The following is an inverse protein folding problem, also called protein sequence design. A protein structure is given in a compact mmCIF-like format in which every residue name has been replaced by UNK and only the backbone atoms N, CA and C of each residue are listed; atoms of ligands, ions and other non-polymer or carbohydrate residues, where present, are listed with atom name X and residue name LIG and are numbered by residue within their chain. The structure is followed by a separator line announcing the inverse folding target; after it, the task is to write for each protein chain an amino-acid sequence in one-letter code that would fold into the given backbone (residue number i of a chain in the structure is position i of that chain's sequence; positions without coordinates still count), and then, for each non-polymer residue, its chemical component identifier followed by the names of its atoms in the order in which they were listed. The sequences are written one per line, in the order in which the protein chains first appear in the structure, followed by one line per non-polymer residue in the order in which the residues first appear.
data_IF_256693141304
#
_entry.id   IF_256693141304
#
_cell.length_a   1.000
_cell.length_b   1.000
_cell.length_c   1.000
_cell.angle_alpha   90.00
_cell.angle_beta   90.00
_cell.angle_gamma   90.00
#
_symmetry.space_group_name_H-M   'P 1'
#
loop_
_entity.id
_entity.type
_entity.pdbx_description
1 polymer ?
#
# COMPACT_ATOMS: atom_id res chain seq x y z
N UNK A 1 -14.75 0.55 4.62
CA UNK A 1 -14.55 0.48 3.28
C UNK A 1 -14.04 1.50 2.45
N UNK A 2 -13.32 2.39 3.23
CA UNK A 2 -12.97 3.41 2.07
C UNK A 2 -11.26 3.11 0.87
N UNK A 3 -10.65 2.29 1.29
CA UNK A 3 -9.76 1.79 0.71
C UNK A 3 -9.77 1.00 -0.48
N UNK A 4 -10.43 0.30 -0.86
CA UNK A 4 -11.39 -0.27 -2.42
C UNK A 4 -11.09 0.81 -2.97
N UNK A 5 -11.82 2.44 -2.56
CA UNK A 5 -12.36 3.17 -3.19
C UNK A 5 -11.47 4.61 -3.14
N UNK A 6 -10.21 3.90 -3.06
CA UNK A 6 -9.55 5.13 -2.17
C UNK A 6 -9.03 6.58 -3.59
N UNK A 7 -8.84 5.70 -4.66
CA UNK A 7 -8.78 6.82 -5.95
C UNK A 7 -9.69 7.57 -6.05
N UNK A 8 -11.13 7.72 -6.11
CA UNK A 8 -12.09 8.78 -6.30
C UNK A 8 -12.98 9.01 -4.45
N UNK A 9 -12.18 8.39 -3.67
CA UNK A 9 -12.94 8.71 -2.41
C UNK A 9 -12.39 10.34 -1.82
N UNK A 10 -13.36 11.05 -1.28
CA UNK A 10 -13.16 12.47 -1.24
C UNK A 10 -11.94 12.32 -0.03
N UNK A 11 -12.31 11.40 0.83
CA UNK A 11 -11.57 10.94 2.52
C UNK A 11 -9.66 10.99 2.49
N UNK A 12 -8.86 11.23 1.06
CA UNK A 12 -7.94 11.29 0.76
C UNK A 12 -7.51 12.40 0.15
N UNK A 13 -6.24 13.04 0.37
CA UNK A 13 -5.66 14.06 0.01
C UNK A 13 -5.15 13.42 -1.37
N UNK A 14 -4.64 14.40 -2.25
CA UNK A 14 -4.07 13.63 -3.59
C UNK A 14 -2.22 13.11 -3.59
N UNK A 15 -1.46 13.54 -2.32
CA UNK A 15 -0.45 12.97 -1.68
C UNK A 15 -0.25 11.74 -1.14
N UNK A 16 -1.69 11.32 -0.41
CA UNK A 16 -1.88 9.91 0.26
C UNK A 16 -2.15 9.12 -0.91
N UNK A 17 -3.36 9.62 -2.63
CA UNK A 17 -3.60 8.92 -3.30
C UNK A 17 -2.59 8.00 -4.15
N UNK A 18 -1.89 9.18 -4.34
CA UNK A 18 -0.46 8.37 -4.64
C UNK A 18 0.34 7.67 -4.28
N UNK A 19 0.79 8.01 -2.54
CA UNK A 19 1.23 6.74 -2.15
C UNK A 19 0.35 5.33 -2.18
N UNK A 20 -0.65 5.51 -2.10
CA UNK A 20 -1.31 4.53 -2.22
C UNK A 20 -1.41 3.71 -3.88
N UNK A 21 -1.26 4.42 -4.41
CA UNK A 21 -1.11 3.57 -6.04
C UNK A 21 -0.18 3.50 -6.18
N UNK A 22 0.76 3.89 -5.44
CA UNK A 22 2.45 3.33 -5.35
C UNK A 22 2.40 2.17 -4.63
N UNK A 23 1.32 1.93 -3.27
CA UNK A 23 1.87 0.79 -3.10
C UNK A 23 1.25 -0.38 -3.67
N UNK A 24 0.11 -0.10 -4.06
CA UNK A 24 -0.86 -1.29 -5.11
C UNK A 24 0.73 -1.67 -6.56
N UNK A 25 0.65 -0.48 -6.76
CA UNK A 25 2.08 -1.05 -7.97
C UNK A 25 3.21 -1.24 -7.48
N UNK A 26 3.85 -1.69 -6.12
CA UNK A 26 4.52 -2.51 -5.73
C UNK A 26 4.21 -3.90 -5.24
N UNK A 27 2.57 -4.08 -4.77
CA UNK A 27 2.31 -5.38 -4.32
C UNK A 27 1.53 -5.92 -5.49
N UNK A 28 0.51 -5.53 -6.29
CA UNK A 28 -0.28 -6.90 -6.79
C UNK A 28 1.05 -7.42 -8.26
N UNK A 29 0.48 -8.50 -8.36
CA UNK A 29 1.49 -9.18 -9.36
C UNK A 29 1.41 -8.80 -10.92
N UNK A 30 2.31 -7.94 -11.45
CA UNK A 30 1.93 -7.68 -13.48
C UNK A 30 1.59 -6.31 -12.92
N UNK A 31 1.50 -5.12 -12.11
CA UNK A 31 1.75 -3.97 -11.91
C UNK A 31 3.37 -3.53 -12.06
N UNK A 32 3.55 -2.60 -12.64
CA UNK A 32 5.04 -1.82 -12.42
C UNK A 32 5.09 -0.19 -11.94
N UNK A 33 5.77 0.31 -10.91
CA UNK A 33 5.81 1.56 -10.52
C UNK A 33 6.52 2.32 -11.91
N UNK A 34 5.61 2.96 -12.57
CA UNK A 34 6.04 3.63 -14.15
C UNK A 34 6.42 5.12 -13.65
N UNK A 35 7.67 5.20 -14.79
CA UNK A 35 8.40 6.82 -14.45
C UNK A 35 7.60 7.67 -13.85
N UNK A 36 6.12 7.75 -14.91
CA UNK A 36 4.94 9.39 -14.22
C UNK A 36 4.71 8.85 -13.17
N UNK A 37 4.50 7.33 -12.31
CA UNK A 37 4.18 7.52 -11.04
C UNK A 37 4.76 7.82 -10.16
N UNK A 38 6.36 7.75 -10.20
CA UNK A 38 7.37 7.95 -9.48
C UNK A 38 8.06 9.64 -9.59
N UNK A 39 7.50 10.37 -10.54
CA UNK A 39 7.63 11.38 -10.71
C UNK A 39 6.26 12.28 -10.26
N UNK A 40 5.09 11.68 -10.29
CA UNK A 40 4.34 12.46 -8.97
C UNK A 40 4.12 12.10 -7.83
N UNK A 41 5.08 11.16 -7.12
CA UNK A 41 5.68 10.96 -6.16
C UNK A 41 6.63 12.06 -5.32
N UNK A 42 7.50 12.19 -6.22
CA UNK A 42 8.16 13.82 -6.22
C UNK A 42 7.12 15.16 -6.46
N UNK A 43 6.19 15.26 -6.47
CA UNK A 43 5.60 16.44 -6.30
C UNK A 43 5.29 16.37 -4.95
N UNK A 44 4.84 15.66 -4.30
CA UNK A 44 4.43 15.31 -2.42
C UNK A 44 5.61 15.21 -1.90
N UNK A 45 6.52 14.41 -1.80
CA UNK A 45 7.24 13.78 -1.05
C UNK A 45 8.68 14.14 -1.23
N UNK A 46 9.83 14.21 -1.05
CA UNK A 46 10.99 13.92 -0.99
C UNK A 46 11.80 12.65 -0.95
N UNK A 47 13.24 12.72 -1.22
CA UNK A 47 13.31 11.36 -2.22
C UNK A 47 13.43 10.35 -0.61
N UNK A 48 13.95 11.33 0.72
CA UNK A 48 14.37 10.63 1.69
C UNK A 48 12.63 9.82 2.05
N UNK A 49 11.65 10.21 2.46
CA UNK A 49 10.48 10.23 2.58
C UNK A 49 9.87 8.83 1.29
N UNK A 50 10.32 9.01 0.13
CA UNK A 50 9.60 7.92 -0.72
C UNK A 50 10.81 6.77 -0.01
N UNK A 51 12.08 6.72 -0.11
CA UNK A 51 12.72 5.81 0.50
C UNK A 51 12.04 4.83 1.66
N UNK A 52 11.91 5.50 2.39
CA UNK A 52 11.37 5.10 3.77
C UNK A 52 9.70 4.41 3.53
N UNK A 53 9.39 4.92 2.65
CA UNK A 53 7.79 4.87 1.96
C UNK A 53 8.03 3.19 1.45
N UNK A 54 8.81 3.27 0.15
CA UNK A 54 9.58 2.10 -0.78
C UNK A 54 9.91 0.72 0.69
N UNK A 55 10.55 1.22 1.35
CA UNK A 55 11.18 0.53 2.44
C UNK A 55 9.91 -0.16 3.09
N UNK A 56 8.98 0.42 3.75
CA UNK A 56 8.09 -0.39 4.25
C UNK A 56 7.04 -0.95 3.80
N UNK A 57 6.88 -0.32 2.27
CA UNK A 57 5.65 -1.62 1.43
C UNK A 57 6.76 -2.54 1.30
N UNK A 58 7.74 -2.48 1.22
CA UNK A 58 8.33 -3.92 0.84
C UNK A 58 8.50 -4.48 1.83
N UNK A 59 8.79 -3.84 3.10
CA UNK A 59 8.92 -5.12 4.48
C UNK A 59 7.21 -5.94 4.68
N UNK A 60 6.33 -5.12 4.26
CA UNK A 60 5.06 -5.68 4.90
C UNK A 60 4.55 -6.78 3.31
N UNK A 61 5.17 -6.63 2.28
CA UNK A 61 4.84 -7.56 1.26
C UNK A 61 5.73 -8.75 1.44
N UNK A 62 7.06 -8.62 2.11
CA UNK A 62 7.93 -9.83 2.01
C UNK A 62 7.15 -10.77 3.75
N UNK A 63 6.67 -9.72 4.55
CA UNK A 63 5.86 -10.20 6.07
C UNK A 63 5.24 -11.31 5.04
N UNK A 64 3.76 -10.58 4.64
CA UNK A 64 2.84 -11.31 3.96
C UNK A 64 3.09 -12.48 2.88
N UNK A 65 4.08 -12.32 2.30
CA UNK A 65 4.43 -13.95 1.66
C UNK A 65 4.92 -14.69 2.34
N UNK A 66 5.88 -14.61 3.38
CA UNK A 66 6.36 -15.67 4.45
C UNK A 66 5.70 -16.12 4.72
N UNK A 67 4.33 -15.28 5.77
CA UNK A 67 3.02 -15.89 6.84
C UNK A 67 2.34 -16.66 5.81
N UNK A 68 1.79 -16.33 4.30
CA UNK A 68 1.16 -17.19 3.56
C UNK A 68 1.83 -18.66 2.73
N UNK A 69 3.18 -18.33 2.52
CA UNK A 69 3.81 -19.32 2.71
C UNK A 69 3.77 -20.31 3.61
N UNK A 70 4.38 -19.99 5.27
CA UNK A 70 4.24 -21.11 6.12
C UNK A 70 2.77 -21.07 6.71
N UNK A 71 1.69 -20.97 5.79
CA UNK A 71 0.34 -20.74 6.46
C UNK A 71 -0.05 -20.41 7.96
N UNK A 72 1.01 -19.43 8.41
CA UNK A 72 0.79 -18.72 9.25
C UNK A 72 -0.70 -17.83 9.85
N UNK A 73 -1.86 -18.50 10.30
CA UNK A 73 -2.73 -17.53 10.78
C UNK A 73 -2.44 -16.81 11.25
N UNK A 74 -3.55 -15.83 11.16
CA UNK A 74 -4.18 -14.60 11.65
C UNK A 74 -4.35 -15.01 13.25
N UNK A 75 -4.15 -14.17 13.84
CA UNK A 75 -4.55 -13.86 15.76
C UNK A 75 -5.28 -13.87 15.86
N UNK A 76 -6.85 -13.54 14.62
CA UNK A 76 -7.89 -13.15 14.76
C UNK A 76 -8.13 -11.93 16.24
N UNK A 77 -6.89 -10.84 16.49
CA UNK A 77 -7.60 -9.61 16.89
C UNK A 77 -7.94 -8.58 16.33
N UNK A 78 -8.45 -8.49 14.44
CA UNK A 78 -8.96 -7.55 14.42
C UNK A 78 -10.55 -8.74 13.49
N UNK A 79 -11.83 -8.20 14.43
CA UNK A 79 -12.91 -8.65 13.63
C UNK A 79 -13.55 -7.52 13.07
N UNK A 80 -14.07 -8.15 11.50
CA UNK A 80 -15.17 -7.15 11.31
C UNK A 80 -16.20 -6.76 11.54
N UNK A 81 -16.29 -5.50 11.71
CA UNK A 81 -17.85 -5.08 12.45
C UNK A 81 -18.95 -5.80 12.25
N UNK A 82 -18.98 -6.51 11.45
CA UNK A 82 -20.39 -7.50 10.73
C UNK A 82 -20.11 -8.82 11.27
N UNK A 83 -19.38 -9.62 12.19
CA UNK A 83 -19.55 -10.29 12.18
C UNK A 83 -19.98 -10.80 14.30
N UNK A 84 -21.14 -10.00 14.83
CA UNK A 84 -21.82 -9.85 15.72
C UNK A 84 -23.08 -10.93 15.71
#
# INVERSE_FOLDING_TARGET
MALADYETSPLYTEAEKVALRYADSMTITGREVTDELFARLREFYDDDAIVELTEIIAWENASSKFNRALRIPSQKLWKRKDEG
#
